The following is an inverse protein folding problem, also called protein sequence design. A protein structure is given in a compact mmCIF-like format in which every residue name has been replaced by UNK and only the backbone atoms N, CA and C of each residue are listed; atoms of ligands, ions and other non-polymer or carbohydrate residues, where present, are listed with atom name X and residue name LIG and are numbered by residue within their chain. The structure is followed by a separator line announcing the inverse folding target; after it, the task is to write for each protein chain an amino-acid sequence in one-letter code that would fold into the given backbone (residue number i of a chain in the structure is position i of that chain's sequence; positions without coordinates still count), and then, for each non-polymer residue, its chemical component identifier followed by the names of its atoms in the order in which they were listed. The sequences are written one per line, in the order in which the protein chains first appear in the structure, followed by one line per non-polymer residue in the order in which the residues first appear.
data_IF_473373707586
#
_entry.id   IF_473373707586
#
_cell.length_a   1.000
_cell.length_b   1.000
_cell.length_c   1.000
_cell.angle_alpha   90.00
_cell.angle_beta   90.00
_cell.angle_gamma   90.00
#
_symmetry.space_group_name_H-M   'P 1'
#
loop_
_entity.id
_entity.type
_entity.pdbx_description
1 polymer ?
#
# COMPACT_ATOMS: atom_id res chain seq x y z
N UNK A 1 7.20 -20.74 46.75
CA UNK A 1 6.56 -19.88 45.99
C UNK A 1 5.12 -20.96 45.72
N UNK A 2 4.02 -20.25 46.88
CA UNK A 2 2.61 -21.53 46.95
C UNK A 2 2.20 -21.87 45.54
N UNK A 3 1.44 -23.14 45.29
CA UNK A 3 1.52 -23.54 44.05
C UNK A 3 0.05 -22.58 43.04
N UNK A 4 -0.43 -21.83 44.38
CA UNK A 4 -1.29 -20.76 43.82
C UNK A 4 -1.03 -19.97 42.39
N UNK A 5 0.12 -19.53 42.66
CA UNK A 5 1.09 -18.12 42.18
C UNK A 5 1.76 -18.99 40.74
N UNK A 6 1.92 -20.32 40.82
CA UNK A 6 2.53 -20.79 39.26
C UNK A 6 1.00 -21.24 38.76
N UNK A 7 -0.20 -21.53 38.72
CA UNK A 7 -1.31 -21.40 38.11
C UNK A 7 -1.82 -20.17 37.69
N UNK A 8 -1.49 -19.24 38.24
CA UNK A 8 -1.97 -17.29 37.60
C UNK A 8 -1.26 -16.77 36.94
N UNK A 9 0.22 -17.15 36.67
CA UNK A 9 1.11 -17.29 35.83
C UNK A 9 1.03 -17.74 34.70
N UNK A 10 1.30 -19.03 34.66
CA UNK A 10 0.57 -19.98 33.32
C UNK A 10 -0.54 -19.83 32.69
N UNK A 11 -2.24 -19.32 33.49
CA UNK A 11 -3.51 -19.01 32.46
C UNK A 11 -2.83 -17.15 32.29
N UNK A 12 -1.82 -16.46 33.06
CA UNK A 12 -2.08 -15.06 31.87
C UNK A 12 -1.32 -15.20 31.32
N UNK A 13 0.01 -16.29 30.91
CA UNK A 13 0.66 -16.31 29.69
C UNK A 13 -0.28 -17.24 28.69
N UNK A 14 -0.78 -18.40 28.94
CA UNK A 14 -1.92 -18.91 28.33
C UNK A 14 -2.90 -17.42 27.74
N UNK A 15 -3.69 -16.75 28.28
CA UNK A 15 -3.85 -15.50 28.04
C UNK A 15 -3.42 -15.10 27.22
N UNK A 16 -2.36 -14.25 27.25
CA UNK A 16 -1.27 -13.71 26.44
C UNK A 16 -1.28 -14.02 25.22
N UNK A 17 -0.81 -15.34 25.00
CA UNK A 17 -0.96 -16.27 23.74
C UNK A 17 -2.17 -16.85 23.28
N UNK A 18 -3.36 -16.34 23.69
CA UNK A 18 -4.60 -16.87 23.15
C UNK A 18 -5.00 -15.37 22.37
N UNK A 19 -4.79 -14.05 23.13
CA UNK A 19 -5.15 -12.78 22.84
C UNK A 19 -3.90 -12.22 21.35
N UNK A 20 -2.53 -12.69 21.59
CA UNK A 20 -1.92 -12.47 20.44
C UNK A 20 -2.41 -13.56 19.30
N UNK A 21 -2.66 -14.76 19.82
CA UNK A 21 -2.82 -15.59 18.57
C UNK A 21 -4.52 -15.11 17.79
N UNK A 22 -5.41 -14.81 18.81
CA UNK A 22 -6.66 -14.08 17.89
C UNK A 22 -7.08 -12.80 17.16
N UNK A 23 -5.69 -11.85 17.83
CA UNK A 23 -5.28 -10.71 16.50
C UNK A 23 -4.52 -11.40 15.74
N UNK A 24 -4.30 -12.35 15.66
CA UNK A 24 -2.98 -12.61 14.29
C UNK A 24 -3.83 -13.76 13.48
N UNK A 25 -5.03 -14.48 14.24
CA UNK A 25 -5.89 -14.85 12.75
C UNK A 25 -6.64 -14.14 12.35
N UNK A 26 -7.18 -13.32 12.46
CA UNK A 26 -8.23 -11.85 12.55
C UNK A 26 -7.49 -11.40 11.45
N UNK A 27 -6.19 -11.27 11.33
CA UNK A 27 -5.65 -10.57 10.30
C UNK A 27 -5.02 -11.31 8.97
N UNK A 28 -5.05 -12.65 8.87
CA UNK A 28 -4.89 -13.33 8.25
C UNK A 28 -6.03 -14.04 6.96
N UNK A 29 -6.97 -13.52 7.10
CA UNK A 29 -8.40 -13.76 6.67
C UNK A 29 -9.13 -12.83 5.39
N UNK A 30 -8.62 -11.38 5.85
CA UNK A 30 -9.12 -10.23 5.85
C UNK A 30 -8.51 -9.09 4.28
N UNK A 31 -7.23 -10.10 4.08
CA UNK A 31 -7.03 -9.70 2.17
C UNK A 31 -7.85 -9.72 1.02
N UNK A 32 -8.86 -11.36 1.63
CA UNK A 32 -9.02 -12.11 0.38
C UNK A 32 -10.65 -12.81 0.19
N UNK A 33 -11.10 -12.36 1.53
CA UNK A 33 -12.57 -12.53 1.97
C UNK A 33 -13.47 -11.09 2.14
N UNK A 34 -14.91 -11.20 2.15
CA UNK A 34 -15.48 -10.49 2.70
C UNK A 34 -15.71 -9.14 2.97
N UNK A 35 -15.01 -9.32 3.85
CA UNK A 35 -14.80 -8.07 4.64
C UNK A 35 -13.90 -6.98 3.84
N UNK A 36 -12.99 -7.00 2.78
CA UNK A 36 -12.51 -6.00 2.22
C UNK A 36 -13.19 -4.50 2.21
N UNK A 37 -14.35 -4.50 2.67
CA UNK A 37 -15.22 -3.06 2.92
C UNK A 37 -14.71 -1.95 3.28
N UNK A 38 -13.62 -1.81 4.12
CA UNK A 38 -13.40 -1.13 4.78
C UNK A 38 -12.36 -0.06 3.82
N UNK A 39 -11.57 -0.55 2.60
CA UNK A 39 -10.86 0.20 1.85
C UNK A 39 -11.20 -0.07 0.53
N UNK A 40 -12.38 -0.64 0.07
CA UNK A 40 -12.81 -1.32 -1.13
C UNK A 40 -12.48 -1.09 -2.64
N UNK A 41 -11.53 0.17 -2.73
CA UNK A 41 -10.33 -0.09 -3.97
C UNK A 41 -9.78 -1.20 -3.92
N UNK A 42 -10.75 -2.48 -4.14
CA UNK A 42 -10.16 -3.88 -4.95
C UNK A 42 -8.96 -3.42 -5.76
N UNK A 43 -7.86 -3.58 -5.17
CA UNK A 43 -6.80 -3.80 -6.21
C UNK A 43 -6.66 -4.37 -7.29
N UNK A 44 -7.84 -3.67 -8.31
CA UNK A 44 -8.28 -4.66 -9.39
C UNK A 44 -6.86 -5.51 -9.87
N UNK A 45 -6.55 -6.64 -9.24
CA UNK A 45 -5.44 -7.35 -9.59
C UNK A 45 -4.65 -6.87 -10.86
N UNK A 46 -3.35 -6.34 -10.15
CA UNK A 46 -2.90 -5.30 -11.60
C UNK A 46 -2.36 -6.32 -11.79
N UNK A 47 -2.47 -7.35 -12.87
CA UNK A 47 -1.84 -8.47 -13.72
C UNK A 47 -0.74 -7.52 -14.60
N UNK A 48 0.47 -7.00 -13.87
CA UNK A 48 1.34 -6.65 -15.02
C UNK A 48 1.72 -6.94 -16.24
N UNK A 49 1.28 -5.84 -17.10
CA UNK A 49 1.52 -5.95 -18.49
C UNK A 49 2.76 -5.70 -18.83
N UNK A 50 3.61 -5.73 -18.07
CA UNK A 50 5.29 -5.76 -18.23
C UNK A 50 6.17 -6.95 -18.17
N UNK A 51 6.63 -7.74 -18.14
CA UNK A 51 7.32 -8.91 -17.90
C UNK A 51 6.42 -9.96 -17.24
N UNK A 52 7.04 -11.22 -17.13
CA UNK A 52 6.26 -12.81 -17.12
C UNK A 52 5.93 -12.45 -15.49
N UNK A 53 6.25 -11.63 -14.21
CA UNK A 53 6.59 -11.43 -13.09
C UNK A 53 5.36 -10.00 -12.87
N UNK A 54 4.74 -9.62 -11.53
CA UNK A 54 4.25 -8.48 -11.21
C UNK A 54 5.32 -7.79 -10.31
N UNK A 55 6.57 -7.33 -10.67
CA UNK A 55 7.77 -6.66 -10.39
C UNK A 55 7.05 -5.84 -9.21
N UNK A 56 6.26 -4.79 -9.54
CA UNK A 56 5.66 -4.02 -8.81
C UNK A 56 4.18 -4.24 -7.55
N UNK A 57 3.91 -5.32 -7.57
CA UNK A 57 3.30 -5.97 -6.42
C UNK A 57 4.14 -6.04 -5.37
N UNK A 58 2.94 -5.26 -4.38
CA UNK A 58 2.74 -4.97 -2.97
C UNK A 58 4.74 -4.31 -2.82
N UNK A 59 5.11 -3.18 -3.86
CA UNK A 59 5.98 -2.73 -3.83
C UNK A 59 6.81 -2.29 -1.75
N UNK A 60 7.49 -2.65 -1.82
CA UNK A 60 7.96 -2.31 0.01
C UNK A 60 7.11 -3.50 1.13
N UNK A 61 6.23 -4.27 1.04
CA UNK A 61 5.62 -5.03 1.57
C UNK A 61 5.61 -6.17 0.44
N UNK A 62 5.83 -7.27 0.05
CA UNK A 62 5.93 -8.25 -0.52
C UNK A 62 4.77 -9.62 0.72
N UNK A 63 5.28 -9.18 1.84
CA UNK A 63 5.41 -10.68 2.56
C UNK A 63 4.12 -10.06 2.83
N UNK A 64 3.12 -9.07 3.25
CA UNK A 64 2.15 -8.31 3.73
C UNK A 64 2.12 -8.38 5.40
N UNK A 65 3.52 -8.12 6.09
CA UNK A 65 3.45 -7.95 7.23
C UNK A 65 3.43 -6.79 8.12
N UNK A 66 3.48 -5.86 6.84
CA UNK A 66 3.22 -4.64 7.57
C UNK A 66 2.30 -4.09 7.21
N UNK A 67 1.57 -4.53 5.96
CA UNK A 67 0.14 -4.15 5.89
C UNK A 67 -0.92 -4.88 6.51
N UNK A 68 -0.94 -5.82 7.22
CA UNK A 68 -1.72 -6.88 8.16
C UNK A 68 -1.88 -5.76 9.27
N UNK A 69 -0.43 -5.49 10.11
CA UNK A 69 -0.81 -4.38 11.08
C UNK A 69 -1.02 -2.85 10.66
N UNK A 70 -0.87 -2.60 9.61
CA UNK A 70 -1.17 -1.35 9.28
C UNK A 70 -2.83 -0.97 9.24
N UNK A 71 -3.42 -1.90 8.52
CA UNK A 71 -4.73 -2.44 8.27
C UNK A 71 -5.56 -2.00 9.82
N UNK A 72 -5.09 -2.79 10.94
CA UNK A 72 -5.71 -2.81 12.22
C UNK A 72 -5.68 -1.74 12.89
N UNK A 73 -4.64 -0.81 12.32
CA UNK A 73 -3.97 0.40 13.47
C UNK A 73 -4.66 1.53 12.33
N UNK A 74 -4.82 1.83 11.00
CA UNK A 74 -5.99 2.75 10.42
C UNK A 74 -7.45 2.29 10.80
N UNK A 75 -7.88 1.30 10.68
CA UNK A 75 -8.83 0.52 11.19
C UNK A 75 -9.19 0.89 12.85
N UNK A 76 -9.01 0.80 13.37
CA UNK A 76 -9.05 1.39 15.04
C UNK A 76 -9.00 3.23 14.94
N UNK A 77 -7.74 3.43 14.33
CA UNK A 77 -8.13 5.32 13.84
C UNK A 77 -9.42 5.77 13.73
N UNK A 78 -10.03 4.91 12.51
CA UNK A 78 -11.18 5.46 11.75
C UNK A 78 -12.27 5.22 12.38
N UNK A 79 -12.22 3.81 13.60
CA UNK A 79 -13.41 3.06 14.52
C UNK A 79 -13.92 4.36 15.54
N UNK A 80 -12.73 4.74 16.16
CA UNK A 80 -13.11 5.76 17.47
C UNK A 80 -13.55 6.86 17.31
N UNK A 81 -13.59 7.60 16.49
CA UNK A 81 -14.10 8.68 15.72
C UNK A 81 -15.45 8.81 14.79
N UNK A 82 -16.71 8.14 15.71
CA UNK A 82 -17.86 8.06 16.01
C UNK A 82 -18.69 7.50 14.55
N UNK A 83 -19.88 6.40 15.09
CA UNK A 83 -21.04 6.54 14.30
C UNK A 83 -21.38 6.18 12.89
N UNK A 84 -20.50 6.32 12.07
CA UNK A 84 -21.23 5.75 10.42
C UNK A 84 -20.39 4.96 10.20
N UNK A 85 -21.04 3.34 10.19
CA UNK A 85 -20.55 2.49 9.32
C UNK A 85 -21.83 3.05 8.10
N UNK A 86 -21.44 3.92 7.07
CA UNK A 86 -22.36 4.08 5.62
C UNK A 86 -22.46 2.87 5.28
N UNK A 87 -23.45 2.22 5.06
CA UNK A 87 -23.20 1.48 3.53
C UNK A 87 -22.76 2.41 2.44
N UNK A 88 -21.68 1.89 2.07
CA UNK A 88 -20.61 2.73 1.36
C UNK A 88 -21.04 3.19 0.46
N UNK A 89 -21.36 4.56 0.15
CA UNK A 89 -22.31 4.96 -0.72
C UNK A 89 -20.70 5.24 -2.06
N UNK A 90 -20.72 4.93 -3.12
CA UNK A 90 -19.15 5.12 -4.04
C UNK A 90 -19.71 6.39 -4.48
N UNK A 91 -20.80 6.69 -4.55
CA UNK A 91 -21.41 8.09 -5.47
C UNK A 91 -21.39 9.19 -4.79
N UNK A 92 -21.38 8.61 -3.46
CA UNK A 92 -20.67 9.92 -2.08
C UNK A 92 -19.89 10.58 -2.68
N UNK A 93 -19.16 11.68 -2.59
CA UNK A 93 -18.19 12.42 -2.71
C UNK A 93 -17.20 12.84 -0.62
N UNK A 94 -18.55 12.80 0.08
CA UNK A 94 -17.86 12.29 1.18
C UNK A 94 -17.15 10.65 1.57
N UNK A 95 -18.14 10.00 1.20
CA UNK A 95 -17.18 8.69 1.49
C UNK A 95 -15.89 8.59 0.42
N UNK A 96 -16.10 8.73 -0.90
CA UNK A 96 -14.88 8.96 -1.66
C UNK A 96 -13.82 9.38 -0.93
N UNK A 97 -13.91 10.76 -0.55
CA UNK A 97 -13.32 11.54 0.15
C UNK A 97 -12.46 10.83 1.61
N UNK A 98 -12.88 10.11 2.70
CA UNK A 98 -12.89 9.22 3.21
C UNK A 98 -11.69 8.27 2.95
N UNK A 99 -12.41 7.13 2.05
CA UNK A 99 -11.92 6.28 1.45
C UNK A 99 -10.42 6.57 1.02
N UNK A 100 -9.97 7.77 0.09
CA UNK A 100 -8.67 8.32 0.09
C UNK A 100 -7.66 8.57 1.06
N UNK A 101 -8.48 8.89 2.46
CA UNK A 101 -7.87 9.44 3.15
C UNK A 101 -7.43 8.53 3.91
N UNK A 102 -8.49 6.92 4.06
CA UNK A 102 -8.08 5.32 4.49
C UNK A 102 -6.44 4.87 4.03
N UNK A 103 -7.35 5.25 2.77
CA UNK A 103 -5.55 5.05 1.96
C UNK A 103 -4.39 5.29 2.06
N UNK A 104 -4.40 6.79 2.41
CA UNK A 104 -3.12 7.78 2.63
C UNK A 104 -2.81 7.08 3.54
N UNK A 105 -3.34 7.07 4.86
CA UNK A 105 -2.95 6.50 5.94
C UNK A 105 -1.97 4.64 6.32
N UNK A 106 -3.13 4.19 5.48
CA UNK A 106 -2.42 2.71 5.41
C UNK A 106 -1.41 2.52 4.95
N UNK A 107 -0.58 3.44 3.57
CA UNK A 107 0.31 3.63 2.90
C UNK A 107 1.12 4.08 3.53
N UNK A 108 1.23 5.00 4.06
CA UNK A 108 2.51 6.08 5.23
C UNK A 108 2.38 5.17 6.00
N UNK A 109 1.61 4.21 6.92
CA UNK A 109 2.29 3.43 7.75
C UNK A 109 3.29 2.25 6.96
N UNK A 110 2.95 1.37 6.33
CA UNK A 110 3.29 0.84 5.65
C UNK A 110 4.89 1.16 5.16
N UNK A 111 4.93 2.55 4.31
CA UNK A 111 5.90 3.31 4.24
C UNK A 111 7.00 3.47 5.17
N UNK A 112 6.35 3.67 6.54
CA UNK A 112 7.52 4.01 7.60
C UNK A 112 7.69 2.90 8.19
N UNK A 113 7.26 1.53 8.80
CA UNK A 113 7.44 0.37 9.01
C UNK A 113 8.32 -0.19 8.27
N UNK A 114 8.35 0.11 7.21
CA UNK A 114 9.56 -0.54 5.39
C UNK A 114 10.42 0.52 5.40
N UNK A 115 10.59 1.48 6.32
CA UNK A 115 11.89 2.31 6.15
C UNK A 115 11.76 2.83 4.39
N UNK A 116 11.09 3.19 4.00
CA UNK A 116 10.67 3.62 2.40
C UNK A 116 10.12 4.77 2.72
N UNK A 117 9.41 5.33 4.11
CA UNK A 117 9.22 6.78 4.43
C UNK A 117 10.42 6.50 5.63
N UNK A 118 10.71 7.92 5.88
CA UNK A 118 11.66 8.50 7.06
C UNK A 118 10.68 9.05 8.07
N UNK A 119 10.87 9.33 9.00
CA UNK A 119 9.82 9.55 10.07
C UNK A 119 8.92 10.54 9.82
N UNK A 120 9.16 11.55 9.08
CA UNK A 120 8.50 12.76 8.78
C UNK A 120 7.63 12.65 7.57
N UNK A 121 7.38 11.54 7.16
CA UNK A 121 6.71 11.15 5.81
C UNK A 121 7.45 11.32 4.74
N UNK A 122 8.67 12.19 4.71
CA UNK A 122 9.32 12.35 3.48
C UNK A 122 10.06 10.65 2.74
N UNK A 123 10.36 11.04 1.40
CA UNK A 123 10.19 9.49 0.86
C UNK A 123 12.14 9.06 0.81
N UNK A 124 12.21 8.10 1.68
CA UNK A 124 14.02 7.46 2.09
C UNK A 124 14.77 7.10 0.75
N UNK A 125 15.07 8.54 -0.49
CA UNK A 125 15.19 8.35 -1.75
C UNK A 125 16.47 7.20 -2.02
N UNK A 126 17.35 6.98 -0.69
CA UNK A 126 18.55 6.21 -0.77
C UNK A 126 18.18 4.41 -0.78
N UNK A 127 17.09 4.36 0.54
CA UNK A 127 16.76 2.95 0.64
C UNK A 127 15.75 2.53 -0.39
N UNK A 128 15.00 3.49 -0.84
CA UNK A 128 13.97 2.94 -1.99
C UNK A 128 14.96 2.87 -3.21
N UNK A 129 15.88 3.58 -3.52
CA UNK A 129 16.95 3.31 -4.78
C UNK A 129 17.25 1.81 -4.62
N UNK A 130 18.04 1.75 -3.51
CA UNK A 130 18.95 0.35 -3.11
C UNK A 130 17.72 -0.75 -3.11
N UNK A 131 16.65 -1.00 -1.81
CA UNK A 131 15.96 -1.73 -2.35
C UNK A 131 15.00 -2.23 -3.88
N UNK A 132 14.70 -1.52 -4.55
CA UNK A 132 14.24 -1.33 -5.80
C UNK A 132 15.26 -1.87 -6.82
N UNK A 133 16.95 -1.52 -7.16
CA UNK A 133 17.59 -2.51 -7.78
C UNK A 133 18.13 -3.66 -7.33
N UNK A 134 18.56 -3.75 -6.09
CA UNK A 134 18.89 -5.28 -5.35
C UNK A 134 17.46 -6.11 -5.38
N UNK A 135 16.64 -5.51 -5.03
CA UNK A 135 15.63 -6.96 -4.74
C UNK A 135 14.21 -6.74 -5.54
N UNK A 136 14.21 -5.68 -5.85
CA UNK A 136 12.59 -5.75 -6.77
C UNK A 136 12.92 -6.20 -8.05
N UNK A 137 13.99 -5.08 -8.97
CA UNK A 137 14.48 -5.57 -10.45
C UNK A 137 15.51 -6.73 -10.73
N UNK A 138 15.08 -7.98 -10.77
CA UNK A 138 16.12 -8.81 -10.86
C UNK A 138 16.78 -8.80 -12.30
N UNK A 139 15.94 -8.35 -13.30
CA UNK A 139 16.77 -8.89 -14.76
C UNK A 139 17.12 -7.17 -15.44
N UNK A 140 18.19 -7.39 -16.25
CA UNK A 140 18.60 -6.17 -16.41
C UNK A 140 18.00 -4.83 -16.80
N UNK A 141 17.17 -5.62 -17.98
CA UNK A 141 15.70 -4.91 -18.16
C UNK A 141 14.94 -3.91 -17.66
N UNK A 142 14.62 -4.89 -16.09
CA UNK A 142 13.80 -4.57 -15.49
C UNK A 142 14.77 -3.13 -14.28
N UNK A 143 15.89 -3.17 -14.54
CA UNK A 143 16.96 -2.60 -13.83
C UNK A 143 16.70 -0.61 -14.78
N UNK A 144 17.31 -1.20 -15.90
CA UNK A 144 16.81 0.43 -16.74
C UNK A 144 15.79 0.87 -17.00
N UNK A 145 14.65 0.17 -17.01
CA UNK A 145 13.41 0.69 -16.91
C UNK A 145 12.99 1.73 -15.68
N UNK A 146 13.07 0.55 -14.62
CA UNK A 146 13.53 1.06 -12.77
C UNK A 146 14.20 2.15 -12.80
N UNK A 147 15.08 2.28 -12.83
CA UNK A 147 15.70 3.25 -12.75
C UNK A 147 15.60 4.58 -13.10
N UNK A 148 15.30 4.72 -14.34
CA UNK A 148 14.38 5.96 -15.27
C UNK A 148 13.49 6.20 -14.25
N UNK A 149 12.31 5.12 -14.14
CA UNK A 149 11.30 5.22 -13.17
C UNK A 149 11.62 6.28 -11.48
N UNK A 150 12.46 5.40 -11.60
CA UNK A 150 12.66 5.91 -9.67
C UNK A 150 13.19 7.16 -10.33
N UNK A 151 14.78 7.46 -10.96
CA UNK A 151 15.14 8.74 -11.19
C UNK A 151 14.31 10.19 -11.78
N UNK A 152 13.10 9.65 -12.10
CA UNK A 152 11.44 10.83 -12.25
C UNK A 152 10.94 11.26 -10.98
N UNK A 153 10.38 9.42 -10.63
CA UNK A 153 9.41 9.79 -9.06
C UNK A 153 9.76 10.23 -7.56
N UNK A 154 11.34 9.63 -7.85
CA UNK A 154 12.01 10.41 -6.59
C UNK A 154 12.46 11.95 -6.52
N UNK A 155 12.15 12.58 -7.89
CA UNK A 155 11.96 14.11 -7.78
C UNK A 155 11.00 14.41 -8.30
N UNK A 156 9.30 14.29 -7.81
CA UNK A 156 8.64 14.71 -8.52
C UNK A 156 8.07 15.19 -7.10
N UNK A 157 7.37 16.70 -7.23
CA UNK A 157 6.54 16.65 -6.01
C UNK A 157 4.91 16.48 -6.09
N UNK A 158 4.80 15.94 -4.91
CA UNK A 158 3.48 15.17 -4.66
C UNK A 158 2.64 16.11 -4.11
N UNK A 159 1.47 15.95 -4.43
CA UNK A 159 0.39 16.94 -4.07
C UNK A 159 0.35 16.75 -2.11
N UNK A 160 -0.17 18.13 -1.39
CA UNK A 160 0.40 17.65 -0.09
C UNK A 160 -1.07 17.13 0.68
N UNK A 161 -1.36 16.33 1.71
CA UNK A 161 -2.39 16.88 2.71
C UNK A 161 -3.04 17.47 2.25
N UNK A 162 -4.72 17.88 2.32
CA UNK A 162 -5.41 19.25 1.97
C UNK A 162 -5.11 20.13 3.45
N UNK A 163 -4.95 21.55 3.21
CA UNK A 163 -4.17 22.47 4.19
C UNK A 163 -5.68 22.36 5.50
N UNK A 164 -6.94 22.38 5.02
CA UNK A 164 -8.22 22.88 5.38
C UNK A 164 -8.47 21.48 6.34
N UNK A 165 -8.34 20.09 6.53
CA UNK A 165 -8.37 19.01 7.15
C UNK A 165 -7.45 18.61 8.44
N UNK A 166 -7.73 19.18 9.09
CA UNK A 166 -7.08 18.41 10.84
C UNK A 166 -7.11 17.33 11.42
N UNK A 167 -8.55 16.64 10.39
CA UNK A 167 -9.01 15.26 10.88
C UNK A 167 -8.44 13.70 10.49
N UNK A 168 -7.82 12.69 10.97
CA UNK A 168 -6.95 12.01 10.46
C UNK A 168 -5.90 12.01 9.50
N UNK A 169 -5.24 13.35 9.38
CA UNK A 169 -3.96 13.82 8.99
C UNK A 169 -3.16 12.46 8.84
N UNK A 170 -2.55 12.06 7.35
CA UNK A 170 -2.08 11.24 7.29
C UNK A 170 -0.74 11.66 5.74
N UNK A 171 0.26 11.49 6.05
CA UNK A 171 0.85 11.59 4.01
C UNK A 171 0.86 10.89 3.29
N UNK A 172 0.37 11.62 2.22
CA UNK A 172 -0.19 11.03 0.50
C UNK A 172 1.19 11.01 0.30
N UNK A 173 2.38 11.37 0.18
CA UNK A 173 3.53 11.13 -0.58
C UNK A 173 3.87 9.26 -0.98
N UNK A 174 3.56 8.63 0.14
CA UNK A 174 4.35 7.02 -0.54
C UNK A 174 2.78 6.62 -1.50
N UNK A 175 1.83 6.98 -1.45
CA UNK A 175 0.75 6.44 -2.43
C UNK A 175 0.91 7.00 -3.68
N UNK A 176 1.31 8.09 -3.86
CA UNK A 176 1.86 8.87 -5.08
C UNK A 176 2.51 8.02 -5.89
N UNK A 177 4.01 8.48 -4.86
CA UNK A 177 5.27 7.76 -5.70
C UNK A 177 4.89 6.59 -6.35
N UNK A 178 4.17 5.37 -5.14
CA UNK A 178 4.03 3.77 -5.64
C UNK A 178 3.34 3.92 -6.78
N UNK A 179 1.85 4.64 -7.11
CA UNK A 179 1.40 4.45 -8.64
C UNK A 179 2.33 5.40 -9.26
N UNK A 180 3.28 6.79 -9.48
CA UNK A 180 3.97 7.23 -10.31
C UNK A 180 4.79 6.18 -10.62
N UNK A 181 5.45 5.20 -9.95
CA UNK A 181 7.03 4.34 -10.07
C UNK A 181 6.35 3.35 -10.94
N UNK A 182 5.20 3.01 -10.69
CA UNK A 182 4.42 2.10 -10.68
C UNK A 182 4.21 2.20 -12.77
N UNK A 183 3.37 3.66 -12.78
CA UNK A 183 2.83 4.01 -14.05
C UNK A 183 4.28 4.15 -15.41
N UNK A 184 5.03 4.57 -14.65
CA UNK A 184 6.70 4.99 -15.55
C UNK A 184 6.73 2.93 -16.06
N UNK A 185 7.35 2.35 -14.65
CA UNK A 185 7.68 1.45 -14.88
C UNK A 185 6.34 0.86 -16.12
N UNK A 186 5.40 0.20 -15.93
CA UNK A 186 4.34 -0.10 -16.97
C UNK A 186 4.27 0.55 -18.65
N UNK A 187 4.56 2.24 -18.33
CA UNK A 187 4.84 2.39 -19.58
C UNK A 187 5.48 2.61 -20.34
N UNK A 188 6.94 2.38 -19.29
CA UNK A 188 7.96 1.96 -20.67
C UNK A 188 8.50 0.87 -20.51
N UNK A 189 8.01 -0.08 -20.55
CA UNK A 189 7.74 -1.79 -20.75
C UNK A 189 8.52 -1.80 -21.93
N UNK A 190 9.52 -2.53 -22.29
CA UNK A 190 9.90 -2.85 -23.75
C UNK A 190 9.40 -3.52 -24.24
N UNK A 191 9.21 -3.38 -25.97
CA UNK A 191 7.98 -3.84 -26.42
C UNK A 191 8.43 -5.37 -26.47
N UNK A 192 9.26 -6.10 -26.46
CA UNK A 192 9.64 -7.69 -26.05
C UNK A 192 9.07 -8.34 -25.10
N UNK A 193 8.78 -7.61 -23.73
CA UNK A 193 8.42 -7.60 -23.05
C UNK A 193 7.33 -6.96 -22.53
N UNK A 194 6.16 -6.66 -23.31
CA UNK A 194 5.40 -6.31 -23.49
C UNK A 194 4.31 -7.67 -23.63
N UNK A 195 2.92 -7.74 -22.41
CA UNK A 195 2.27 -8.57 -22.83
C UNK A 195 1.19 -8.08 -23.72
N UNK A 196 0.59 -8.87 -24.60
CA UNK A 196 -0.26 -8.09 -26.04
C UNK A 196 -1.56 -8.38 -25.89
N UNK A 197 -2.18 -9.07 -24.79
CA UNK A 197 -3.33 -9.47 -24.55
C UNK A 197 -4.30 -8.19 -25.07
N UNK A 198 -5.58 -8.15 -25.30
CA UNK A 198 -6.61 -7.25 -25.11
C UNK A 198 -6.49 -6.54 -23.93
N UNK A 199 -6.29 -7.28 -22.89
CA UNK A 199 -6.67 -6.26 -21.46
C UNK A 199 -5.54 -5.49 -21.17
N UNK A 200 -4.02 -5.83 -21.70
CA UNK A 200 -3.09 -4.91 -21.99
C UNK A 200 -3.10 -3.77 -22.38
N UNK A 201 -3.42 -4.19 -23.68
CA UNK A 201 -3.50 -3.08 -24.63
C UNK A 201 -4.31 -1.97 -24.46
N UNK A 202 -5.83 -2.29 -23.76
CA UNK A 202 -7.06 -1.31 -23.28
C UNK A 202 -6.38 -0.32 -21.97
N UNK A 203 -5.47 -0.98 -21.50
CA UNK A 203 -4.58 -1.06 -19.95
C UNK A 203 -3.41 0.13 -20.50
N UNK A 204 -2.87 0.24 -21.14
CA UNK A 204 -1.72 0.83 -21.92
C UNK A 204 -2.64 2.00 -22.46
N UNK A 205 -3.68 1.80 -23.17
CA UNK A 205 -4.10 3.12 -23.49
C UNK A 205 -4.67 4.03 -22.60
N UNK A 206 -5.06 3.44 -21.69
CA UNK A 206 -5.40 4.40 -20.48
C UNK A 206 -4.72 5.10 -19.79
N UNK A 207 -3.06 4.33 -19.80
CA UNK A 207 -2.09 5.65 -19.04
C UNK A 207 -1.43 6.38 -20.05
N UNK A 208 -1.70 6.20 -21.80
CA UNK A 208 -1.35 6.96 -22.40
C UNK A 208 -2.49 8.25 -22.43
N UNK A 209 -3.77 8.18 -22.08
CA UNK A 209 -4.55 9.14 -22.00
C UNK A 209 -4.48 9.75 -20.39
N UNK A 210 -3.59 9.32 -19.33
CA UNK A 210 -3.73 9.94 -18.51
C UNK A 210 -2.18 10.67 -18.21
N UNK A 211 -1.22 10.23 -18.97
CA UNK A 211 0.12 10.97 -19.38
C UNK A 211 0.06 12.54 -20.31
N UNK A 212 -1.49 12.27 -21.04
CA UNK A 212 -1.41 13.56 -21.36
C UNK A 212 -2.29 14.38 -20.99
N UNK A 213 -3.24 14.12 -20.10
CA UNK A 213 -4.18 14.68 -18.95
C UNK A 213 -3.16 15.69 -18.09
N UNK A 214 -1.82 14.95 -17.94
CA UNK A 214 -1.17 15.73 -16.71
C UNK A 214 -0.12 16.24 -17.18
N UNK A 215 -0.03 17.17 -18.08
CA UNK A 215 0.76 18.51 -19.06
C UNK A 215 0.28 19.81 -19.24
#
# INVERSE_FOLDING_TARGET
MSAAVFKCIVVALVLQQVIAGDHQRRGKELLDTEDSDFFRCKQATRKSCCGPENSMKRFGDKDKTAADQCYAEVAEKFASTAGVTPKQDLFSTEAVKITKKKQFCLHECIGKKNKLLTEDGSLNKTFITDYSMNTIFKEQWQKQVGEKALAKCLEETYIPWPTEETEYKCNPVYVQFQHCLWLEYESNCPDDKRKTNKKCEKTRNRYRMQKSSSK
#
